data_IF_747501080462
#
_entry.id   IF_747501080462
#
_cell.length_a   1.000
_cell.length_b   1.000
_cell.length_c   1.000
_cell.angle_alpha   90.00
_cell.angle_beta   90.00
_cell.angle_gamma   90.00
#
_symmetry.space_group_name_H-M   'P 1'
#
loop_
_entity.id
_entity.type
_entity.pdbx_description
1 polymer ?
#
# COMPACT_ATOMS: atom_id res chain seq x y z
N UNK A 1 12.94 -7.89 -13.04
CA UNK A 1 12.82 -8.54 -12.00
C UNK A 1 11.86 -7.07 -11.55
N UNK A 2 10.67 -7.91 -10.75
CA UNK A 2 10.10 -6.85 -10.29
C UNK A 2 10.46 -6.71 -8.43
N UNK A 3 10.81 -5.45 -8.70
CA UNK A 3 10.60 -5.07 -7.18
C UNK A 3 9.27 -4.56 -6.56
N UNK A 4 8.96 -5.09 -5.13
CA UNK A 4 7.89 -5.04 -4.85
C UNK A 4 8.51 -4.42 -3.38
N UNK A 5 7.68 -2.98 -3.07
CA UNK A 5 7.85 -2.33 -1.96
C UNK A 5 6.36 -1.47 -1.72
N UNK A 6 6.57 -2.04 -0.36
CA UNK A 6 5.23 -1.58 0.62
C UNK A 6 5.26 -0.18 1.42
N UNK A 7 4.30 0.64 1.06
CA UNK A 7 4.22 1.96 1.95
C UNK A 7 3.01 2.34 3.03
N UNK A 8 2.83 2.57 3.90
CA UNK A 8 2.03 2.92 4.98
C UNK A 8 1.79 4.33 5.09
N UNK A 9 0.09 5.10 4.79
CA UNK A 9 -0.22 6.00 4.66
C UNK A 9 0.39 6.91 6.04
N UNK A 10 0.99 7.83 6.03
CA UNK A 10 1.34 8.72 7.94
C UNK A 10 0.35 9.11 7.95
N UNK A 11 -0.83 9.19 7.49
CA UNK A 11 -2.27 10.06 8.43
C UNK A 11 -3.58 8.54 8.57
N UNK A 12 -2.93 7.94 7.79
CA UNK A 12 -4.05 6.59 7.82
C UNK A 12 -3.13 5.45 8.21
N UNK A 13 -3.09 4.47 9.68
CA UNK A 13 -2.43 3.64 9.59
C UNK A 13 -2.61 2.29 9.10
N UNK A 14 -4.14 2.53 8.69
CA UNK A 14 -4.55 1.26 7.97
C UNK A 14 -4.10 1.34 6.86
N UNK A 15 -4.00 2.49 5.90
CA UNK A 15 -4.12 2.30 4.68
C UNK A 15 -2.40 2.40 4.08
N UNK A 16 -2.29 1.21 3.16
CA UNK A 16 -1.26 0.90 2.54
C UNK A 16 -1.42 0.81 1.11
N UNK A 17 0.08 0.87 0.29
CA UNK A 17 0.23 0.87 -1.03
C UNK A 17 1.47 -0.32 -1.62
N UNK A 18 1.22 -0.64 -2.70
CA UNK A 18 2.14 -1.96 -2.81
C UNK A 18 2.68 -1.24 -3.85
N UNK A 19 3.47 -0.91 -4.28
CA UNK A 19 4.43 -0.19 -5.43
C UNK A 19 4.85 -1.45 -6.04
N UNK A 20 4.59 -1.85 -7.49
CA UNK A 20 5.41 -2.93 -7.90
C UNK A 20 6.47 -2.17 -9.28
N UNK A 21 7.83 -2.05 -9.63
CA UNK A 21 8.27 -1.81 -10.60
C UNK A 21 8.94 -2.97 -11.02
N UNK A 22 8.98 -2.80 -12.65
CA UNK A 22 9.44 -4.13 -12.89
C UNK A 22 10.81 -4.01 -13.59
N UNK A 23 11.69 -2.66 -13.24
CA UNK A 23 13.25 -2.17 -13.52
C UNK A 23 13.23 -1.83 -14.47
N UNK A 24 12.02 -1.18 -15.46
CA UNK A 24 11.84 -0.21 -16.40
C UNK A 24 11.63 1.22 -15.90
N UNK A 25 10.42 1.32 -16.42
CA UNK A 25 9.41 3.08 -16.52
C UNK A 25 8.11 2.88 -15.90
N UNK A 26 7.94 1.19 -16.04
CA UNK A 26 5.97 0.99 -15.19
C UNK A 26 6.49 1.25 -13.87
N UNK A 27 6.09 1.71 -12.97
CA UNK A 27 5.08 1.75 -11.77
C UNK A 27 3.67 1.30 -11.75
N UNK A 28 3.78 -0.13 -11.63
CA UNK A 28 1.86 -0.33 -11.37
C UNK A 28 1.64 -0.40 -9.54
N UNK A 29 0.57 0.17 -9.30
CA UNK A 29 -0.01 0.63 -7.89
C UNK A 29 -1.02 -0.33 -7.55
N UNK A 30 -1.24 -1.07 -6.18
CA UNK A 30 -2.25 -1.53 -5.39
C UNK A 30 -2.24 -0.90 -4.17
N UNK A 31 -3.87 -0.27 -3.94
CA UNK A 31 -3.87 0.14 -2.90
C UNK A 31 -4.70 -0.86 -1.57
N UNK A 32 -4.27 -1.18 -0.35
CA UNK A 32 -5.23 -1.44 0.14
C UNK A 32 -5.57 -0.89 1.94
N UNK A 33 -6.42 -1.28 2.20
CA UNK A 33 -6.81 -1.32 3.80
C UNK A 33 -6.02 -2.77 4.57
N UNK A 34 -5.97 -2.50 6.10
CA UNK A 34 -5.14 -3.57 6.72
C UNK A 34 -5.81 -3.49 8.13
N UNK A 35 -5.72 -4.33 8.37
CA UNK A 35 -6.05 -4.57 10.21
C UNK A 35 -5.88 -5.59 10.74
N UNK A 36 -4.95 -5.72 11.77
CA UNK A 36 -4.66 -6.44 12.74
C UNK A 36 -5.26 -6.34 13.96
N UNK A 37 -6.08 -4.89 14.27
CA UNK A 37 -7.65 -5.32 15.96
C UNK A 37 -8.48 -4.61 15.24
N UNK A 38 -9.15 -5.29 16.52
CA UNK A 38 -10.32 -4.39 16.09
C UNK A 38 -10.85 -2.87 16.81
N UNK A 39 -11.22 -1.83 15.38
CA UNK A 39 -11.55 -0.58 15.58
C UNK A 39 -12.38 -0.18 17.05
N UNK A 40 -13.08 -1.13 17.32
CA UNK A 40 -13.88 -1.26 18.56
C UNK A 40 -13.41 -1.17 20.06
N UNK A 41 -12.49 -2.41 20.36
CA UNK A 41 -12.42 -2.96 20.82
C UNK A 41 -10.92 -2.96 21.48
N UNK A 42 -10.10 -2.85 20.18
CA UNK A 42 -8.30 -2.72 20.16
C UNK A 42 -7.65 -3.80 20.64
N UNK A 43 -8.59 -4.97 20.58
CA UNK A 43 -7.95 -6.52 20.63
C UNK A 43 -7.58 -6.94 19.38
N UNK A 44 -6.61 -7.87 19.47
CA UNK A 44 -5.58 -8.32 18.46
C UNK A 44 -7.09 -9.33 17.56
N UNK A 45 -7.39 -8.83 16.26
CA UNK A 45 -8.49 -9.90 15.65
C UNK A 45 -7.34 -11.92 15.77
N UNK A 46 -8.39 -12.49 15.63
CA UNK A 46 -8.08 -14.01 15.54
C UNK A 46 -7.41 -14.02 13.47
N UNK A 47 -7.49 -13.20 12.92
CA UNK A 47 -7.00 -13.39 11.83
C UNK A 47 -6.98 -11.73 10.95
N UNK A 48 -5.68 -11.32 10.61
CA UNK A 48 -5.88 -9.90 10.03
C UNK A 48 -6.88 -9.45 8.37
N UNK A 49 -7.34 -8.48 8.81
CA UNK A 49 -8.35 -8.24 7.07
C UNK A 49 -7.44 -7.46 6.53
N UNK A 50 -7.08 -7.67 5.22
CA UNK A 50 -6.96 -7.04 4.12
C UNK A 50 -7.92 -6.69 3.38
N UNK A 51 -8.30 -6.32 2.78
CA UNK A 51 -9.49 -5.07 1.93
C UNK A 51 -8.45 -4.58 0.76
N UNK A 52 -8.38 -4.99 -0.27
CA UNK A 52 -8.08 -4.47 -1.75
C UNK A 52 -8.82 -3.14 -1.79
N UNK A 53 -8.16 -1.99 -2.28
CA UNK A 53 -9.25 -0.88 -2.22
C UNK A 53 -9.08 -0.46 -3.86
N UNK A 54 -10.18 -0.67 -4.66
CA UNK A 54 -10.23 -0.26 -6.27
C UNK A 54 -10.48 -1.67 -6.96
N UNK A 55 -10.55 -1.68 -8.26
CA UNK A 55 -10.48 -2.62 -9.19
C UNK A 55 -10.10 -3.88 -9.38
N UNK A 56 -8.87 -3.99 -8.24
CA UNK A 56 -8.13 -5.19 -8.23
C UNK A 56 -7.17 -5.11 -9.42
N UNK A 57 -7.08 -4.16 -9.99
CA UNK A 57 -5.96 -3.78 -11.42
C UNK A 57 -4.80 -3.30 -10.70
N UNK A 58 -3.66 -3.78 -11.51
CA UNK A 58 -2.64 -2.71 -11.93
C UNK A 58 -2.72 -1.70 -12.36
N UNK A 59 -2.80 -0.49 -11.85
CA UNK A 59 -3.03 1.07 -12.36
C UNK A 59 -1.27 1.68 -12.61
N UNK A 60 -0.88 1.78 -14.55
CA UNK A 60 0.32 2.06 -14.14
C UNK A 60 0.72 3.83 -13.95
N UNK A 61 1.87 3.87 -13.26
CA UNK A 61 1.85 5.34 -13.03
C UNK A 61 3.20 6.07 -13.22
N UNK A 62 3.21 7.20 -13.61
CA UNK A 62 4.34 8.70 -14.07
C UNK A 62 5.25 8.18 -13.06
N UNK A 63 6.51 8.25 -13.11
CA UNK A 63 7.26 8.29 -12.20
C UNK A 63 7.20 9.95 -10.82
N UNK A 64 6.76 11.43 -11.53
CA UNK A 64 6.88 11.77 -11.02
C UNK A 64 5.50 11.92 -10.15
N UNK A 65 4.06 11.47 -10.28
CA UNK A 65 3.32 11.16 -9.88
C UNK A 65 3.55 10.46 -8.61
N UNK A 66 4.11 9.35 -8.92
CA UNK A 66 4.34 8.28 -7.70
C UNK A 66 4.76 9.20 -6.44
N UNK A 67 5.67 9.57 -6.93
CA UNK A 67 6.98 10.39 -6.22
C UNK A 67 5.81 11.22 -5.12
N UNK A 68 5.04 12.09 -5.82
CA UNK A 68 4.33 13.27 -5.37
C UNK A 68 3.08 12.20 -4.23
N UNK A 69 2.72 10.83 -5.02
CA UNK A 69 1.79 10.38 -4.20
C UNK A 69 2.49 9.78 -3.13
N UNK A 70 4.07 9.52 -2.86
CA UNK A 70 4.89 9.24 -1.76
C UNK A 70 5.28 9.59 -0.72
N UNK A 71 5.05 11.03 -0.79
CA UNK A 71 5.02 12.07 0.47
C UNK A 71 4.40 11.98 1.43
N UNK A 72 2.98 11.38 0.90
CA UNK A 72 1.76 11.34 2.15
C UNK A 72 2.50 9.71 2.97
N UNK A 73 3.42 8.90 2.29
CA UNK A 73 3.85 7.85 3.25
C UNK A 73 5.09 7.44 3.28
N UNK A 74 5.29 6.37 4.20
CA UNK A 74 6.72 5.72 5.00
C UNK A 74 6.57 4.20 4.43
N UNK A 75 7.67 4.11 3.88
CA UNK A 75 8.16 2.23 3.14
C UNK A 75 8.36 1.88 4.46
N UNK A 76 7.24 0.80 4.80
CA UNK A 76 7.94 -0.43 5.56
C UNK A 76 8.63 -1.03 5.17
N UNK A 77 9.44 -1.18 6.00
CA UNK A 77 10.85 -1.85 6.30
C UNK A 77 9.95 -3.29 6.97
N UNK A 78 10.37 -4.78 5.97
CA UNK A 78 10.16 -5.57 6.52
C UNK A 78 10.98 -6.08 7.97
#
# INVERSE_FOLDING_TARGET
MTTIQVYRNRRNSNKYIEVHNDGHYHNSLKQYLYWERNVITGEPLPEPVKNITGDRRLHRWRKANLKELLEDYEPVTA
#
